data_IF_249389527658
#
_entry.id   IF_249389527658
#
_cell.length_a   1.000
_cell.length_b   1.000
_cell.length_c   1.000
_cell.angle_alpha   90.00
_cell.angle_beta   90.00
_cell.angle_gamma   90.00
#
_symmetry.space_group_name_H-M   'P 1'
#
loop_
_entity.id
_entity.type
_entity.pdbx_description
1 polymer ?
#
# COMPACT_ATOMS: atom_id res chain seq x y z
N UNK A 1 -5.96 -9.40 23.45
CA UNK A 1 -4.99 -8.40 22.52
C UNK A 1 -5.51 -6.93 22.94
N UNK A 2 -4.16 -6.52 23.78
CA UNK A 2 -4.53 -4.89 23.96
C UNK A 2 -4.70 -3.71 22.99
N UNK A 3 -5.62 -2.73 23.29
CA UNK A 3 -5.94 -1.88 22.53
C UNK A 3 -4.80 -1.19 21.60
N UNK A 4 -3.68 -0.64 22.16
CA UNK A 4 -2.21 -0.35 22.04
C UNK A 4 -1.70 -1.09 20.97
N UNK A 5 -1.73 -2.10 20.80
CA UNK A 5 -1.33 -3.02 19.73
C UNK A 5 -2.30 -2.97 18.31
N UNK A 6 -3.58 -2.84 18.51
CA UNK A 6 -4.19 -2.51 17.53
C UNK A 6 -3.94 -1.18 16.98
N UNK A 7 -4.30 -0.37 18.13
CA UNK A 7 -3.80 0.99 17.10
C UNK A 7 -2.54 1.43 16.87
N UNK A 8 -1.20 0.23 16.85
CA UNK A 8 -0.02 0.80 16.40
C UNK A 8 -0.23 0.18 15.01
N UNK A 9 -1.10 -1.23 14.85
CA UNK A 9 -1.14 -2.14 13.85
C UNK A 9 -1.28 -1.24 12.53
N UNK A 10 -2.67 -0.31 13.09
CA UNK A 10 -3.53 0.25 12.12
C UNK A 10 -2.37 1.60 11.57
N UNK A 11 -1.96 2.57 12.68
CA UNK A 11 -0.92 3.26 12.32
C UNK A 11 0.40 2.86 11.39
N UNK A 12 1.02 1.19 11.25
CA UNK A 12 1.77 0.72 10.41
C UNK A 12 1.08 0.57 9.09
N UNK A 13 -0.46 0.65 8.75
CA UNK A 13 -0.85 0.23 7.78
C UNK A 13 -1.26 1.11 6.92
N UNK A 14 -1.42 2.32 7.90
CA UNK A 14 -1.15 3.87 6.94
C UNK A 14 -0.14 3.95 6.28
N UNK A 15 0.74 4.18 7.59
CA UNK A 15 2.31 4.39 6.98
C UNK A 15 3.03 3.79 5.52
N UNK A 16 2.07 2.22 5.83
CA UNK A 16 2.14 1.18 4.85
C UNK A 16 2.00 1.65 3.07
N UNK A 17 0.29 2.14 3.64
CA UNK A 17 -0.09 2.73 2.20
C UNK A 17 0.71 3.90 1.73
N UNK A 18 0.87 5.16 2.48
CA UNK A 18 1.17 5.77 2.13
C UNK A 18 2.78 6.01 1.43
N UNK A 19 3.23 4.93 1.78
CA UNK A 19 4.79 4.40 1.32
C UNK A 19 4.04 4.04 -0.32
N UNK A 20 3.55 2.96 -0.28
CA UNK A 20 3.08 2.53 -1.46
C UNK A 20 2.70 3.40 -2.87
N UNK A 21 1.73 4.28 -2.28
CA UNK A 21 1.15 5.51 -2.78
C UNK A 21 2.41 6.38 -3.10
N UNK A 22 3.32 6.55 -2.89
CA UNK A 22 4.26 7.39 -3.09
C UNK A 22 5.04 6.59 -4.31
N UNK A 23 5.35 5.58 -4.08
CA UNK A 23 6.20 4.56 -5.07
C UNK A 23 5.62 4.50 -6.25
N UNK A 24 4.22 4.56 -6.25
CA UNK A 24 3.22 4.08 -7.54
C UNK A 24 3.10 5.86 -8.26
N UNK A 25 3.25 6.55 -7.73
CA UNK A 25 3.22 8.17 -8.14
C UNK A 25 4.65 8.46 -8.76
N UNK A 26 5.75 8.01 -7.68
CA UNK A 26 6.95 8.37 -8.74
C UNK A 26 7.39 7.14 -9.98
N UNK A 27 7.10 5.64 -9.74
CA UNK A 27 7.20 4.81 -10.72
C UNK A 27 6.55 4.70 -12.16
N UNK A 28 5.26 5.57 -11.88
CA UNK A 28 4.52 6.04 -13.05
C UNK A 28 4.95 7.15 -13.67
N UNK A 29 5.26 8.10 -12.93
CA UNK A 29 6.07 9.18 -13.30
C UNK A 29 7.51 8.99 -14.29
N UNK A 30 8.02 8.70 -13.60
CA UNK A 30 9.71 8.18 -14.03
C UNK A 30 9.03 6.96 -15.33
N UNK A 31 8.11 6.12 -15.59
CA UNK A 31 8.05 5.54 -16.74
C UNK A 31 7.28 5.49 -17.38
N UNK A 32 6.12 6.42 -17.10
CA UNK A 32 5.15 7.12 -18.27
C UNK A 32 5.13 8.26 -18.65
N UNK A 33 6.33 8.96 -17.87
CA UNK A 33 5.93 10.51 -18.45
C UNK A 33 5.27 11.15 -17.84
N UNK A 34 3.25 10.50 -17.90
CA UNK A 34 2.71 11.36 -17.94
C UNK A 34 2.83 11.73 -16.00
N UNK A 35 1.89 13.03 -15.65
CA UNK A 35 1.41 13.28 -14.38
C UNK A 35 0.48 11.98 -14.14
N UNK A 36 0.55 10.69 -13.22
CA UNK A 36 -0.63 10.07 -12.97
C UNK A 36 -1.91 10.81 -12.22
N UNK A 37 -2.75 10.77 -12.59
CA UNK A 37 -3.90 11.35 -12.26
C UNK A 37 -4.53 10.27 -10.69
N UNK A 38 -4.38 11.66 -9.23
CA UNK A 38 -4.53 11.14 -8.18
C UNK A 38 -5.50 9.60 -7.80
N UNK A 39 -6.78 9.83 -8.90
CA UNK A 39 -7.94 8.78 -8.13
C UNK A 39 -6.85 7.37 -8.87
N UNK A 40 -6.58 7.73 -9.87
CA UNK A 40 -5.75 6.30 -10.01
C UNK A 40 -4.27 5.57 -9.39
N UNK A 41 -3.51 6.72 -8.91
CA UNK A 41 -2.35 6.24 -8.15
C UNK A 41 -3.38 5.95 -6.58
N UNK A 42 -3.89 6.15 -6.42
CA UNK A 42 -5.07 5.85 -5.09
C UNK A 42 -5.48 4.13 -5.00
N UNK A 43 -6.30 3.99 -6.43
CA UNK A 43 -6.32 3.04 -7.10
C UNK A 43 -5.66 1.75 -7.04
N UNK A 44 -4.09 2.25 -8.00
CA UNK A 44 -3.14 1.29 -7.77
C UNK A 44 -2.83 0.84 -6.35
N UNK A 45 -2.35 1.92 -5.65
CA UNK A 45 -1.66 1.47 -4.27
C UNK A 45 -2.85 0.44 -3.39
N UNK A 46 -3.93 1.06 -3.95
CA UNK A 46 -5.34 0.08 -3.15
C UNK A 46 -4.72 -1.76 -3.49
N UNK A 47 -4.76 -1.69 -4.94
CA UNK A 47 -4.36 -3.12 -5.91
C UNK A 47 -3.26 -3.98 -5.10
N UNK A 48 -2.18 -2.99 -5.06
CA UNK A 48 -0.89 -3.38 -4.50
C UNK A 48 -0.98 -3.83 -2.73
N UNK A 49 -1.33 -3.01 -2.19
CA UNK A 49 -1.47 -2.93 -0.65
C UNK A 49 -2.45 -4.38 -0.70
N UNK A 50 -3.49 -4.43 -0.86
CA UNK A 50 -4.26 -5.32 -0.89
C UNK A 50 -3.43 -7.18 -1.48
N UNK A 51 -3.12 -6.70 -2.24
CA UNK A 51 -2.40 -7.84 -2.81
C UNK A 51 -1.02 -8.63 -2.57
N UNK A 52 -0.21 -7.28 -1.70
CA UNK A 52 0.58 -7.77 -0.46
C UNK A 52 0.08 -8.20 0.95
N UNK A 53 -0.95 -7.96 0.94
CA UNK A 53 -1.73 -8.57 2.66
C UNK A 53 -1.64 -10.03 2.27
N UNK A 54 -2.92 -10.01 1.13
CA UNK A 54 -2.81 -11.55 0.88
C UNK A 54 -1.93 -12.68 0.27
N UNK A 55 -0.83 -12.15 0.08
CA UNK A 55 0.11 -12.79 -0.11
C UNK A 55 1.07 -12.82 0.61
N UNK A 56 1.13 -12.12 1.57
CA UNK A 56 1.65 -12.50 3.18
C UNK A 56 1.07 -13.26 3.58
N UNK A 57 -0.45 -13.48 3.92
CA UNK A 57 -1.36 -14.24 4.61
C UNK A 57 -1.45 -15.86 3.99
N UNK A 58 -1.17 -15.64 2.92
CA UNK A 58 -0.95 -17.33 2.30
C UNK A 58 0.62 -17.69 2.36
N UNK A 59 1.45 -16.99 2.30
CA UNK A 59 3.21 -17.61 2.90
C UNK A 59 2.77 -17.93 4.71
N UNK A 60 2.11 -17.32 5.49
CA UNK A 60 2.10 -17.59 6.74
C UNK A 60 1.47 -19.02 7.00
N UNK A 61 0.39 -19.43 5.88
CA UNK A 61 -0.47 -20.81 6.13
C UNK A 61 0.50 -22.16 5.43
N UNK A 62 1.62 -21.95 4.90
CA UNK A 62 2.10 -23.37 4.77
C UNK A 62 3.89 -23.26 5.29
#
# INVERSE_FOLDING_TARGET
MSALATIIMILLSIIYFALTLLVIKIATDAIFGAGLDENWAVLGAAIVTMGSMVGASIRKTS
#
